data_IF_870172099689
#
_entry.id   IF_870172099689
#
_cell.length_a   1.000
_cell.length_b   1.000
_cell.length_c   1.000
_cell.angle_alpha   90.00
_cell.angle_beta   90.00
_cell.angle_gamma   90.00
#
_symmetry.space_group_name_H-M   'P 1'
#
loop_
_entity.id
_entity.type
_entity.pdbx_description
1 polymer ?
#
# COMPACT_ATOMS: atom_id res chain seq x y z
N UNK A 1 8.67 -52.78 38.89
CA UNK A 1 9.35 -52.58 38.12
C UNK A 1 9.01 -52.05 36.84
N UNK A 2 7.71 -53.31 36.47
CA UNK A 2 7.23 -52.91 35.20
C UNK A 2 6.14 -52.02 34.70
N UNK A 3 5.43 -51.37 35.79
CA UNK A 3 4.62 -50.49 36.02
C UNK A 3 5.61 -48.77 35.71
N UNK A 4 6.36 -48.96 36.39
CA UNK A 4 7.69 -47.63 36.37
C UNK A 4 8.30 -47.36 34.54
N UNK A 5 8.77 -48.63 34.16
CA UNK A 5 9.08 -48.84 32.77
C UNK A 5 7.88 -48.13 32.08
N UNK A 6 6.62 -48.91 31.99
CA UNK A 6 5.83 -48.41 31.10
C UNK A 6 5.02 -46.83 31.35
N UNK A 7 5.36 -46.41 33.09
CA UNK A 7 5.16 -44.64 32.88
C UNK A 7 6.72 -44.11 32.57
N UNK A 8 7.95 -44.73 32.27
CA UNK A 8 8.59 -43.47 31.78
C UNK A 8 8.79 -43.70 30.49
N UNK A 9 8.47 -45.08 29.97
CA UNK A 9 8.03 -44.80 28.65
C UNK A 9 6.55 -44.20 27.57
N UNK A 10 5.95 -43.93 28.68
CA UNK A 10 4.53 -43.30 28.18
C UNK A 10 5.10 -41.35 27.90
N UNK A 11 6.10 -41.51 29.19
CA UNK A 11 6.41 -40.05 29.52
C UNK A 11 7.23 -39.92 28.27
N UNK A 12 8.32 -40.85 28.06
CA UNK A 12 9.69 -40.35 26.40
C UNK A 12 8.20 -40.15 25.41
N UNK A 13 7.03 -40.44 24.96
CA UNK A 13 6.17 -40.38 23.70
C UNK A 13 5.66 -39.58 23.94
N UNK A 14 5.46 -39.27 24.86
CA UNK A 14 4.62 -37.52 25.10
C UNK A 14 5.89 -36.70 25.03
N UNK A 15 6.74 -36.84 25.45
CA UNK A 15 8.08 -35.59 25.25
C UNK A 15 8.41 -36.06 23.78
N UNK A 16 8.57 -37.13 23.06
CA UNK A 16 8.47 -36.69 21.59
C UNK A 16 7.71 -36.18 20.55
N UNK A 17 6.44 -36.37 21.16
CA UNK A 17 5.45 -36.06 20.18
C UNK A 17 5.07 -34.11 20.73
N UNK A 18 5.48 -34.08 21.91
CA UNK A 18 5.76 -32.63 22.07
C UNK A 18 6.15 -31.67 21.22
N UNK A 19 7.99 -32.32 21.09
CA UNK A 19 9.03 -32.03 20.24
C UNK A 19 9.10 -31.86 19.07
N UNK A 20 8.38 -32.84 19.01
CA UNK A 20 8.04 -33.03 16.98
C UNK A 20 6.90 -31.78 17.08
N UNK A 21 6.27 -31.66 17.61
CA UNK A 21 4.78 -30.27 17.60
C UNK A 21 5.53 -28.93 17.37
N UNK A 22 6.79 -28.63 18.14
CA UNK A 22 7.38 -27.40 18.39
C UNK A 22 8.25 -26.99 16.91
N UNK A 23 8.92 -28.15 16.31
CA UNK A 23 9.35 -28.69 14.99
C UNK A 23 8.81 -28.08 13.89
N UNK A 24 7.40 -28.67 13.78
CA UNK A 24 6.93 -29.30 13.05
C UNK A 24 6.21 -27.99 11.95
N UNK A 25 6.20 -27.41 10.90
CA UNK A 25 5.11 -26.43 10.40
C UNK A 25 3.89 -26.45 10.78
N UNK A 26 3.11 -25.45 11.02
CA UNK A 26 1.72 -25.57 11.52
C UNK A 26 0.71 -25.68 10.61
N UNK A 27 0.95 -25.44 9.41
CA UNK A 27 0.31 -25.58 8.38
C UNK A 27 0.52 -27.17 7.55
N UNK A 28 1.44 -28.04 7.98
CA UNK A 28 1.60 -28.85 7.53
C UNK A 28 1.13 -30.09 8.63
N UNK A 29 1.04 -29.80 9.84
CA UNK A 29 0.13 -30.68 10.90
C UNK A 29 -1.21 -30.37 10.82
N UNK A 30 -1.46 -28.83 10.54
CA UNK A 30 -3.03 -29.02 10.01
C UNK A 30 -3.46 -29.54 9.29
N UNK A 31 -3.31 -29.53 8.13
CA UNK A 31 -3.29 -30.55 6.70
C UNK A 31 -3.42 -32.06 7.07
N UNK A 32 -2.45 -32.39 7.67
CA UNK A 32 -2.69 -34.04 7.73
C UNK A 32 -3.89 -33.79 8.89
N UNK A 33 -3.61 -32.93 10.23
CA UNK A 33 -4.88 -33.55 11.01
C UNK A 33 -6.09 -33.32 10.31
N UNK A 34 -6.23 -32.62 9.41
CA UNK A 34 -7.73 -32.50 8.38
C UNK A 34 -8.03 -33.66 7.79
N UNK A 35 -6.92 -34.50 6.91
CA UNK A 35 -6.81 -35.57 6.01
C UNK A 35 -6.77 -36.77 7.40
N UNK A 36 -6.27 -36.68 8.02
CA UNK A 36 -6.88 -37.99 9.01
C UNK A 36 -7.81 -37.80 9.36
N UNK A 37 -8.30 -36.68 10.28
CA UNK A 37 -9.88 -36.42 11.00
C UNK A 37 -10.89 -36.62 9.53
N UNK A 38 -11.09 -36.58 8.40
CA UNK A 38 -12.12 -36.75 7.45
C UNK A 38 -11.56 -37.64 6.92
N UNK A 39 -10.83 -38.84 6.61
CA UNK A 39 -10.79 -40.22 5.96
C UNK A 39 -11.73 -41.32 7.31
N UNK A 40 -11.25 -41.12 8.81
CA UNK A 40 -11.69 -41.35 10.11
C UNK A 40 -13.43 -40.70 9.82
N UNK A 41 -13.67 -39.57 9.52
CA UNK A 41 -15.27 -39.44 9.44
C UNK A 41 -15.55 -40.44 8.37
N UNK A 42 -15.13 -40.24 7.27
CA UNK A 42 -15.85 -41.27 5.81
C UNK A 42 -15.75 -42.62 6.08
N UNK A 43 -15.00 -43.30 7.37
CA UNK A 43 -15.01 -45.01 7.57
C UNK A 43 -16.39 -45.03 8.72
N UNK A 44 -16.49 -43.90 9.87
CA UNK A 44 -16.95 -43.91 10.42
C UNK A 44 -18.65 -43.80 9.67
N UNK A 45 -18.74 -42.93 8.89
CA UNK A 45 -20.07 -42.82 7.68
C UNK A 45 -20.49 -44.03 7.23
N UNK A 46 -19.59 -44.57 6.79
CA UNK A 46 -19.74 -45.89 6.04
C UNK A 46 -20.30 -47.28 6.73
N UNK A 47 -19.44 -47.09 7.71
CA UNK A 47 -20.25 -48.54 9.23
C UNK A 47 -21.67 -47.75 9.32
N UNK A 48 -21.75 -46.61 9.57
CA UNK A 48 -23.09 -46.89 10.14
C UNK A 48 -24.10 -46.62 9.02
N UNK A 49 -23.85 -46.55 7.41
CA UNK A 49 -24.52 -46.91 6.70
C UNK A 49 -24.62 -48.16 6.35
N UNK A 50 -23.81 -49.53 6.66
CA UNK A 50 -24.00 -50.60 7.10
C UNK A 50 -24.63 -51.23 8.34
N UNK A 51 -24.97 -50.56 8.93
CA UNK A 51 -25.65 -50.55 10.28
C UNK A 51 -27.66 -49.98 10.31
N UNK A 52 -27.65 -49.28 9.00
CA UNK A 52 -28.77 -49.20 8.81
C UNK A 52 -29.13 -47.95 8.87
N UNK A 53 -28.46 -46.56 10.28
CA UNK A 53 -28.30 -45.27 10.19
C UNK A 53 -28.08 -44.12 9.11
N UNK A 54 -28.81 -44.25 8.04
CA UNK A 54 -28.76 -43.27 7.36
C UNK A 54 -28.48 -41.81 7.49
N UNK A 55 -29.38 -41.83 8.32
CA UNK A 55 -29.58 -39.83 8.98
C UNK A 55 -27.96 -39.42 9.76
N UNK A 56 -27.27 -40.58 10.21
CA UNK A 56 -26.29 -40.40 10.98
C UNK A 56 -24.48 -40.18 9.77
N UNK A 57 -25.22 -41.52 8.98
CA UNK A 57 -23.97 -41.63 7.99
C UNK A 57 -24.33 -40.36 7.35
N UNK A 58 -25.31 -39.90 7.04
CA UNK A 58 -25.13 -39.24 6.25
C UNK A 58 -24.82 -37.47 6.64
N UNK A 59 -24.68 -37.08 7.65
CA UNK A 59 -23.66 -36.29 8.24
C UNK A 59 -22.49 -36.32 8.46
N UNK A 60 -22.12 -37.40 8.81
CA UNK A 60 -20.84 -38.31 9.19
C UNK A 60 -19.64 -37.91 7.58
N UNK A 61 -20.58 -38.28 6.42
CA UNK A 61 -20.37 -38.50 5.74
C UNK A 61 -20.03 -37.01 4.85
N UNK A 62 -20.69 -36.52 4.58
CA UNK A 62 -20.57 -34.70 4.49
C UNK A 62 -20.14 -34.19 5.43
N UNK A 63 -19.65 -34.16 6.47
CA UNK A 63 -18.36 -33.62 7.02
C UNK A 63 -16.76 -34.46 6.71
N UNK A 64 -16.96 -35.47 6.59
CA UNK A 64 -15.55 -36.17 6.07
C UNK A 64 -14.99 -35.14 4.38
N UNK A 65 -16.40 -35.55 4.05
CA UNK A 65 -15.91 -34.86 2.60
C UNK A 65 -15.53 -33.62 2.50
N UNK A 66 -16.28 -32.73 3.18
CA UNK A 66 -15.74 -31.37 3.18
C UNK A 66 -14.17 -31.09 4.04
N UNK A 67 -14.12 -32.14 4.96
CA UNK A 67 -12.69 -32.15 6.03
C UNK A 67 -11.27 -32.27 4.22
N UNK A 68 -12.18 -33.19 3.65
CA UNK A 68 -11.12 -33.89 2.87
C UNK A 68 -11.24 -33.14 1.30
N UNK A 69 -11.73 -31.75 1.53
CA UNK A 69 -12.04 -31.44 0.23
C UNK A 69 -12.92 -31.16 -0.90
N UNK A 70 -13.74 -32.71 -0.98
CA UNK A 70 -14.34 -33.20 -1.93
C UNK A 70 -15.58 -32.80 -1.84
N UNK A 71 -16.59 -32.34 -0.73
CA UNK A 71 -17.84 -31.12 -1.01
C UNK A 71 -17.67 -30.20 -1.68
N UNK A 72 -17.90 -30.04 -3.13
CA UNK A 72 -18.30 -28.43 -3.51
C UNK A 72 -18.82 -27.71 -2.76
N UNK A 73 -18.60 -26.87 -2.20
CA UNK A 73 -19.30 -25.07 -2.21
C UNK A 73 -20.33 -25.08 -2.07
N UNK A 74 -20.89 -24.80 -0.86
CA UNK A 74 -21.71 -23.90 -0.30
C UNK A 74 -21.19 -23.05 0.96
N UNK A 75 -20.41 -23.69 1.63
CA UNK A 75 -20.33 -22.67 3.01
C UNK A 75 -18.46 -22.36 3.00
N UNK A 76 -17.90 -21.74 1.87
CA UNK A 76 -16.34 -21.58 2.70
C UNK A 76 -15.98 -21.09 1.02
N UNK A 77 -15.03 -19.50 1.01
CA UNK A 77 -14.21 -19.55 -0.15
C UNK A 77 -12.73 -20.36 -0.51
N UNK A 78 -13.28 -21.07 -1.27
CA UNK A 78 -11.79 -21.44 -1.54
C UNK A 78 -11.99 -22.62 -2.86
N UNK A 79 -12.47 -22.52 -4.43
CA UNK A 79 -11.72 -22.99 -5.35
C UNK A 79 -10.45 -22.14 -5.39
N UNK A 80 -9.30 -23.04 -6.65
CA UNK A 80 -8.77 -22.27 -6.74
C UNK A 80 -9.32 -21.23 -7.76
N UNK A 81 -9.04 -19.84 -7.56
CA UNK A 81 -9.79 -19.25 -8.34
C UNK A 81 -8.48 -19.15 -9.54
N UNK A 82 -8.32 -19.86 -10.54
CA UNK A 82 -7.49 -19.34 -11.79
C UNK A 82 -7.48 -17.73 -12.06
N UNK A 83 -6.75 -17.04 -11.63
CA UNK A 83 -6.57 -15.89 -11.84
C UNK A 83 -6.48 -15.62 -13.49
N UNK A 84 -7.77 -14.98 -13.66
CA UNK A 84 -7.93 -14.77 -15.19
C UNK A 84 -6.34 -14.03 -15.45
N UNK A 85 -5.70 -14.54 -16.50
CA UNK A 85 -4.20 -13.74 -17.22
C UNK A 85 -4.83 -12.18 -17.61
N UNK A 86 -4.16 -11.30 -17.47
CA UNK A 86 -4.85 -10.40 -17.94
C UNK A 86 -5.51 -8.96 -17.28
N UNK A 87 -5.51 -9.45 -15.67
CA UNK A 87 -6.00 -8.37 -15.05
C UNK A 87 -5.48 -7.16 -14.82
N UNK A 88 -6.03 -6.01 -15.56
CA UNK A 88 -5.46 -4.48 -14.79
C UNK A 88 -6.29 -3.77 -13.88
N UNK A 89 -6.12 -3.12 -13.18
CA UNK A 89 -7.10 -1.78 -12.02
C UNK A 89 -6.66 -0.65 -12.72
N UNK A 90 -7.92 0.10 -13.03
CA UNK A 90 -7.82 1.46 -13.26
C UNK A 90 -8.58 2.12 -11.84
N UNK A 91 -7.56 3.31 -11.72
CA UNK A 91 -7.97 4.23 -10.21
C UNK A 91 -7.68 5.41 -10.81
N UNK A 92 -8.98 6.20 -10.93
CA UNK A 92 -9.09 7.79 -11.33
C UNK A 92 -9.26 8.37 -9.79
N UNK A 93 -8.12 9.28 -9.93
CA UNK A 93 -8.88 9.97 -8.34
C UNK A 93 -8.95 11.30 -9.32
N UNK A 94 -8.82 12.50 -8.17
CA UNK A 94 -9.09 13.72 -8.91
C UNK A 94 -7.97 14.48 -9.43
N UNK A 95 -6.48 14.23 -9.28
CA UNK A 95 -5.53 14.81 -9.75
C UNK A 95 -4.64 13.70 -11.35
N UNK A 96 -5.43 12.07 -10.88
CA UNK A 96 -4.44 10.78 -11.74
C UNK A 96 -5.62 10.08 -12.36
N UNK A 97 -5.42 9.55 -13.13
CA UNK A 97 -5.78 8.22 -13.61
C UNK A 97 -4.95 7.65 -14.21
N UNK A 98 -4.70 6.51 -13.11
CA UNK A 98 -3.78 5.15 -13.25
C UNK A 98 -4.29 3.90 -13.75
N UNK A 99 -3.59 2.78 -14.23
CA UNK A 99 -4.12 1.52 -14.78
C UNK A 99 -2.48 1.21 -13.86
N UNK A 100 -2.86 -0.15 -13.11
CA UNK A 100 -2.30 -1.14 -12.92
C UNK A 100 -2.34 -2.11 -13.34
N UNK A 101 -1.41 -3.32 -14.40
CA UNK A 101 -1.12 -4.37 -14.74
C UNK A 101 -0.90 -5.06 -13.38
N UNK A 102 -1.41 -6.35 -13.29
CA UNK A 102 -1.83 -7.07 -12.07
C UNK A 102 -0.39 -8.13 -12.28
N UNK A 103 -0.20 -8.53 -13.46
CA UNK A 103 0.62 -9.78 -13.99
C UNK A 103 2.04 -8.89 -14.23
N UNK A 104 2.34 -7.87 -14.79
CA UNK A 104 3.67 -7.57 -14.93
C UNK A 104 3.86 -6.48 -13.60
N UNK A 105 2.70 -5.70 -13.03
CA UNK A 105 2.89 -4.62 -12.08
C UNK A 105 3.38 -3.21 -12.71
N UNK A 106 3.18 -3.60 -13.93
CA UNK A 106 3.60 -2.04 -14.77
C UNK A 106 2.33 -0.93 -14.58
N UNK A 107 2.95 -0.10 -13.96
CA UNK A 107 1.91 1.23 -13.39
C UNK A 107 1.70 2.19 -14.67
N UNK A 108 1.06 2.48 -15.10
CA UNK A 108 1.01 3.81 -16.08
C UNK A 108 -0.21 4.54 -15.53
N UNK A 109 -0.06 6.05 -16.17
CA UNK A 109 -1.00 7.15 -15.53
C UNK A 109 -1.02 8.25 -16.22
N UNK A 110 -2.01 8.93 -16.09
CA UNK A 110 -2.16 10.74 -16.59
C UNK A 110 -2.86 11.39 -15.75
N UNK A 111 -2.13 12.88 -15.54
CA UNK A 111 -2.22 14.34 -15.02
C UNK A 111 -3.56 14.60 -15.21
N UNK A 112 -4.47 14.68 -14.87
CA UNK A 112 -5.91 15.13 -14.86
C UNK A 112 -5.71 16.74 -14.85
N UNK A 113 -5.37 16.80 -13.43
CA UNK A 113 -5.46 18.80 -12.51
C UNK A 113 -4.18 18.87 -12.14
N UNK A 114 -4.23 20.08 -12.21
CA UNK A 114 -3.30 20.82 -11.40
C UNK A 114 -1.97 21.05 -13.41
N UNK A 115 -0.64 21.80 -12.42
CA UNK A 115 0.41 22.34 -14.09
C UNK A 115 0.58 21.40 -14.65
N UNK A 116 0.22 19.94 -14.13
CA UNK A 116 0.81 18.87 -15.80
C UNK A 116 -0.25 18.58 -16.26
N UNK A 117 -1.52 18.90 -15.97
CA UNK A 117 -2.78 18.14 -16.55
C UNK A 117 -2.42 17.95 -17.73
N UNK A 118 -3.04 16.95 -18.79
CA UNK A 118 -3.05 16.27 -19.60
C UNK A 118 -1.87 15.66 -19.87
N UNK A 119 -0.81 15.90 -19.12
CA UNK A 119 0.46 14.80 -19.68
C UNK A 119 0.46 13.26 -19.14
N UNK A 120 1.11 12.71 -19.44
CA UNK A 120 1.37 11.06 -18.98
C UNK A 120 2.75 11.30 -18.06
N UNK A 121 2.32 10.89 -17.04
CA UNK A 121 3.13 10.54 -15.70
C UNK A 121 4.87 9.89 -15.90
N UNK A 122 5.20 9.08 -17.33
CA UNK A 122 5.67 8.65 -18.03
C UNK A 122 6.53 9.74 -18.95
N UNK A 123 5.86 10.48 -19.39
CA UNK A 123 6.68 12.00 -20.04
C UNK A 123 7.18 13.19 -18.77
N UNK A 124 7.01 12.99 -17.77
CA UNK A 124 7.27 13.75 -16.53
C UNK A 124 8.54 13.66 -16.13
N UNK A 125 10.12 14.84 -15.95
CA UNK A 125 11.03 14.03 -15.48
C UNK A 125 10.63 13.41 -13.88
N UNK A 126 11.81 13.58 -13.17
CA UNK A 126 11.76 13.11 -11.90
C UNK A 126 11.75 14.21 -10.96
N UNK A 127 12.50 15.66 -11.41
CA UNK A 127 11.50 16.52 -10.85
C UNK A 127 10.08 17.13 -10.59
N UNK A 128 9.65 17.01 -11.59
CA UNK A 128 8.22 17.45 -12.38
C UNK A 128 7.65 16.45 -10.99
N UNK A 129 7.70 15.36 -11.41
CA UNK A 129 7.02 13.92 -10.78
C UNK A 129 6.71 14.42 -9.37
N UNK A 130 8.28 14.37 -8.54
CA UNK A 130 7.99 14.59 -7.15
C UNK A 130 7.59 16.19 -6.79
N UNK A 131 7.30 17.16 -8.06
CA UNK A 131 6.76 18.61 -7.44
C UNK A 131 5.44 18.14 -7.52
N UNK A 132 4.56 17.69 -8.67
CA UNK A 132 3.26 16.63 -8.78
C UNK A 132 2.70 15.82 -7.52
N UNK A 133 3.62 15.31 -6.77
CA UNK A 133 3.35 14.65 -5.54
C UNK A 133 3.56 15.52 -3.86
N UNK A 134 4.19 16.95 -4.28
CA UNK A 134 4.08 17.90 -3.57
C UNK A 134 2.89 18.53 -3.31
N UNK A 135 2.43 18.92 -4.53
CA UNK A 135 0.99 19.33 -4.93
C UNK A 135 -0.38 18.65 -4.23
N UNK A 136 -0.03 17.03 -4.87
CA UNK A 136 -1.02 16.58 -4.38
C UNK A 136 -1.25 15.77 -2.81
N UNK A 137 0.08 16.17 -2.12
CA UNK A 137 0.20 15.91 -0.91
C UNK A 137 -1.08 16.71 -0.17
N UNK A 138 -1.03 17.88 -0.52
CA UNK A 138 -1.98 19.03 -0.09
C UNK A 138 -3.43 18.81 -0.25
N UNK A 139 -3.68 18.62 -1.33
CA UNK A 139 -4.78 18.83 -2.49
C UNK A 139 -5.63 17.60 -2.01
N UNK A 140 -5.18 16.43 -2.32
CA UNK A 140 -5.67 14.63 -2.43
C UNK A 140 -4.45 13.75 -2.09
N UNK A 141 -5.29 13.08 -0.73
CA UNK A 141 -4.37 11.92 0.10
C UNK A 141 -3.83 10.87 -1.03
N UNK A 142 -5.11 10.93 -1.70
CA UNK A 142 -5.23 9.54 -2.47
C UNK A 142 -4.84 9.65 -3.79
N UNK A 143 -4.49 10.90 -4.52
CA UNK A 143 -3.67 10.93 -5.59
C UNK A 143 -2.60 10.68 -5.09
N UNK A 144 -1.99 11.39 -3.72
CA UNK A 144 -0.20 10.96 -3.42
C UNK A 144 0.08 10.24 -3.17
N UNK A 145 -0.65 8.78 -2.35
CA UNK A 145 -0.37 7.87 -2.18
C UNK A 145 -0.27 6.73 -3.57
N UNK A 146 -0.54 7.24 -4.83
CA UNK A 146 -1.01 6.52 -5.91
C UNK A 146 0.00 7.00 -7.06
N UNK A 147 0.86 7.98 -6.75
CA UNK A 147 1.69 9.14 -7.40
C UNK A 147 3.47 8.35 -6.62
N UNK A 148 3.21 8.47 -5.13
CA UNK A 148 4.12 7.60 -4.21
C UNK A 148 4.19 6.74 -4.63
N UNK A 149 3.41 5.69 -5.35
CA UNK A 149 3.68 4.28 -5.67
C UNK A 149 4.49 3.91 -7.02
N UNK A 150 4.30 5.30 -7.30
CA UNK A 150 4.68 4.88 -9.19
C UNK A 150 6.23 5.77 -8.97
N UNK A 151 6.47 6.68 -8.03
CA UNK A 151 7.70 7.21 -8.23
C UNK A 151 8.82 6.00 -7.38
N UNK A 152 8.24 5.27 -6.43
CA UNK A 152 8.97 4.59 -5.71
C UNK A 152 9.52 3.28 -6.60
N UNK A 153 8.91 2.93 -7.40
CA UNK A 153 8.93 2.32 -8.53
C UNK A 153 10.05 2.30 -9.66
N UNK A 154 9.68 3.65 -9.90
CA UNK A 154 10.87 4.43 -11.30
C UNK A 154 12.35 4.88 -10.57
N UNK A 155 11.79 5.91 -9.22
CA UNK A 155 13.13 6.57 -8.98
C UNK A 155 12.84 6.08 -7.65
N UNK A 156 14.13 5.30 -6.89
CA UNK A 156 13.88 4.73 -5.10
C UNK A 156 14.29 5.99 -4.23
N UNK A 157 15.56 6.62 -5.06
CA UNK A 157 15.95 7.70 -4.47
C UNK A 157 15.04 9.17 -4.48
N UNK A 158 13.91 9.23 -4.78
CA UNK A 158 13.36 10.13 -5.20
C UNK A 158 12.91 11.05 -3.61
N UNK A 159 12.78 10.73 -2.57
CA UNK A 159 12.94 10.99 -1.28
C UNK A 159 13.54 11.78 -0.80
N UNK A 160 15.15 11.16 -0.88
CA UNK A 160 15.88 11.46 -0.75
C UNK A 160 16.34 12.75 -1.22
N UNK A 161 16.38 12.34 -2.14
CA UNK A 161 16.79 13.79 -3.30
C UNK A 161 15.71 15.14 -3.22
N UNK A 162 14.49 14.86 -2.86
CA UNK A 162 13.51 16.06 -2.71
C UNK A 162 14.04 16.58 -0.99
N UNK A 163 13.91 15.06 -0.18
CA UNK A 163 14.58 16.22 1.22
C UNK A 163 15.58 16.74 0.96
N UNK A 164 16.80 16.77 0.30
CA UNK A 164 17.90 17.30 0.55
C UNK A 164 18.00 18.50 -0.49
N UNK A 165 17.09 18.57 -1.72
CA UNK A 165 16.83 19.64 -2.21
C UNK A 165 15.70 21.15 -1.55
N UNK A 166 15.01 20.45 -0.49
CA UNK A 166 14.26 20.82 0.83
C UNK A 166 15.33 21.62 1.40
N UNK A 167 16.49 21.03 1.72
CA UNK A 167 17.39 21.47 3.31
C UNK A 167 18.38 22.38 2.70
N UNK A 168 18.69 22.28 1.51
CA UNK A 168 19.73 22.67 0.66
C UNK A 168 18.76 24.12 0.32
N UNK A 169 17.34 24.01 -0.10
CA UNK A 169 16.98 25.34 0.03
C UNK A 169 16.10 26.35 1.30
N UNK A 170 16.25 25.61 2.53
CA UNK A 170 15.47 25.88 3.83
C UNK A 170 16.50 25.79 4.71
N UNK A 171 17.20 26.89 5.21
CA UNK A 171 17.93 26.89 6.24
C UNK A 171 17.99 26.15 7.50
N UNK A 172 19.20 25.70 8.29
CA UNK A 172 19.10 24.02 8.86
C UNK A 172 18.12 24.17 10.01
N UNK A 173 17.37 25.25 10.37
CA UNK A 173 15.79 25.40 11.58
C UNK A 173 14.23 24.85 10.69
N UNK A 174 14.39 24.67 8.95
CA UNK A 174 13.68 24.78 8.63
C UNK A 174 12.30 25.62 8.49
N UNK A 175 12.69 26.61 9.16
CA UNK A 175 12.01 28.15 8.38
C UNK A 175 12.90 28.77 7.18
N UNK A 176 11.67 29.35 6.32
CA UNK A 176 12.34 29.99 5.24
C UNK A 176 13.08 31.51 5.94
N UNK A 177 14.09 31.50 5.05
CA UNK A 177 15.10 32.70 5.77
C UNK A 177 14.65 33.99 4.39
N UNK A 178 15.19 35.18 5.36
CA UNK A 178 14.68 36.33 3.92
C UNK A 178 15.61 36.15 2.90
N UNK A 179 16.84 35.65 2.70
CA UNK A 179 17.30 35.37 1.52
C UNK A 179 16.46 34.30 0.46
N UNK A 180 16.22 33.33 1.12
CA UNK A 180 15.56 32.18 0.34
C UNK A 180 14.09 33.00 -0.16
N UNK A 181 13.37 34.01 1.12
CA UNK A 181 12.25 34.50 -0.14
C UNK A 181 12.31 35.56 -0.87
N UNK A 182 13.32 35.90 -1.26
CA UNK A 182 14.04 36.95 -2.06
C UNK A 182 14.05 36.10 -3.38
N UNK A 183 14.77 35.38 -3.26
CA UNK A 183 14.70 34.23 -4.29
C UNK A 183 13.70 33.93 -4.63
N UNK A 184 13.00 33.29 -4.29
CA UNK A 184 11.63 32.48 -4.43
C UNK A 184 10.48 33.46 -5.24
N UNK A 185 11.33 35.10 -4.99
CA UNK A 185 10.08 36.07 -5.15
C UNK A 185 10.82 36.90 -6.43
N UNK A 186 12.05 36.03 -6.88
CA UNK A 186 13.09 36.95 -7.82
C UNK A 186 13.71 38.34 -7.70
N UNK A 187 13.74 38.28 -6.20
CA UNK A 187 13.91 39.86 -5.76
C UNK A 187 15.39 39.65 -5.43
N UNK A 188 16.42 40.64 -5.38
CA UNK A 188 17.42 41.30 -4.83
C UNK A 188 16.92 41.87 -3.28
N UNK A 189 17.94 41.41 -2.52
CA UNK A 189 18.38 41.30 -1.03
C UNK A 189 18.27 42.88 -1.09
N UNK A 190 17.24 43.77 0.03
CA UNK A 190 16.43 45.11 0.17
C UNK A 190 16.11 45.38 -0.59
N UNK A 191 14.67 44.69 -1.04
CA UNK A 191 13.73 45.15 -2.42
C UNK A 191 13.09 45.91 -1.62
N UNK A 192 11.89 46.54 -1.79
CA UNK A 192 10.83 47.69 -1.59
C UNK A 192 9.81 46.66 -0.94
N UNK A 193 9.01 47.24 0.08
CA UNK A 193 7.87 46.53 0.18
C UNK A 193 7.02 46.57 -1.11
N UNK A 194 6.93 47.84 -1.82
CA UNK A 194 5.96 47.72 -2.92
C UNK A 194 6.75 46.63 -4.20
N UNK A 195 8.17 46.00 -4.84
CA UNK A 195 8.74 45.51 -5.10
C UNK A 195 8.00 43.99 -4.67
N UNK A 196 7.84 43.61 -3.59
CA UNK A 196 7.80 42.14 -2.92
C UNK A 196 6.40 42.25 -3.39
N UNK A 197 5.42 42.97 -3.37
CA UNK A 197 4.05 42.93 -3.44
C UNK A 197 3.81 43.22 -4.77
N UNK A 198 4.56 43.51 -5.58
CA UNK A 198 4.13 43.45 -7.08
C UNK A 198 4.87 42.31 -7.72
N UNK A 199 6.07 41.63 -7.10
CA UNK A 199 6.52 40.57 -7.36
C UNK A 199 5.60 39.15 -7.70
N UNK A 200 4.97 39.29 -5.90
CA UNK A 200 3.98 38.50 -5.41
C UNK A 200 2.65 38.18 -5.82
N UNK A 201 1.98 39.20 -6.52
CA UNK A 201 0.59 39.19 -7.38
C UNK A 201 1.26 38.67 -8.72
N UNK A 202 2.11 39.14 -9.27
CA UNK A 202 2.79 38.50 -10.59
C UNK A 202 2.69 36.92 -10.74
N UNK A 203 3.50 36.43 -10.01
CA UNK A 203 3.88 34.88 -9.61
C UNK A 203 2.40 34.27 -8.74
N UNK A 204 1.41 34.79 -7.98
CA UNK A 204 0.21 34.34 -7.53
C UNK A 204 -0.11 33.86 -8.93
N UNK A 205 -0.50 35.00 -9.82
CA UNK A 205 -1.13 34.90 -10.87
C UNK A 205 -0.43 34.08 -11.95
N UNK A 206 0.24 33.54 -12.16
CA UNK A 206 0.91 32.42 -12.88
C UNK A 206 0.59 30.92 -12.08
N UNK A 207 0.47 30.89 -11.02
CA UNK A 207 0.49 29.12 -9.91
C UNK A 207 -0.50 29.53 -9.19
N UNK A 208 -1.46 30.47 -8.98
CA UNK A 208 -2.79 30.08 -9.21
C UNK A 208 -3.36 28.70 -8.89
N UNK A 209 -3.64 27.52 -7.80
CA UNK A 209 -4.43 26.18 -8.15
C UNK A 209 -5.57 26.32 -8.90
N UNK A 210 -6.49 27.66 -8.51
CA UNK A 210 -7.76 27.99 -9.54
C UNK A 210 -8.01 27.93 -10.75
N UNK A 211 -6.56 28.26 -11.24
CA UNK A 211 -6.17 28.50 -13.04
C UNK A 211 -5.33 27.33 -13.28
N UNK A 212 -5.23 25.81 -12.71
CA UNK A 212 -4.55 24.56 -12.39
C UNK A 212 -2.79 25.11 -12.19
N UNK A 213 -2.63 26.17 -11.46
CA UNK A 213 -1.32 25.97 -11.01
C UNK A 213 -0.92 25.14 -9.99
N UNK A 214 0.15 25.25 -9.12
CA UNK A 214 0.54 24.23 -8.00
C UNK A 214 0.17 24.98 -6.61
N UNK A 215 -0.83 23.89 -6.14
CA UNK A 215 -0.83 24.66 -4.73
C UNK A 215 0.38 24.71 -3.74
N UNK A 216 1.40 23.65 -3.78
CA UNK A 216 2.94 23.77 -2.90
C UNK A 216 3.47 25.16 -3.58
N UNK A 217 3.52 25.08 -4.85
CA UNK A 217 4.32 26.56 -4.84
C UNK A 217 3.85 27.62 -4.50
N UNK A 218 2.18 28.04 -4.72
CA UNK A 218 1.69 29.15 -4.58
C UNK A 218 1.77 29.03 -2.99
N UNK A 219 1.71 28.14 -2.25
CA UNK A 219 2.09 28.21 -0.34
C UNK A 219 3.07 28.62 -0.46
N UNK A 220 3.87 28.62 -0.82
CA UNK A 220 5.63 29.03 -0.77
C UNK A 220 5.83 30.70 -1.05
N UNK A 221 5.13 30.89 -2.47
CA UNK A 221 5.48 32.16 -2.85
C UNK A 221 4.23 32.95 -1.47
N UNK A 222 3.58 32.78 -1.11
CA UNK A 222 3.09 33.32 0.39
C UNK A 222 3.56 33.54 1.52
N UNK A 223 4.48 32.38 1.82
CA UNK A 223 5.79 32.16 2.87
C UNK A 223 6.26 33.07 2.46
N UNK A 224 6.97 33.30 1.56
CA UNK A 224 8.03 34.54 1.10
C UNK A 224 7.66 35.61 1.28
N UNK A 225 6.62 36.05 0.66
CA UNK A 225 6.07 37.43 1.13
C UNK A 225 5.60 38.04 2.57
N UNK A 226 4.82 36.53 3.22
CA UNK A 226 5.23 37.45 4.47
C UNK A 226 6.47 36.86 5.44
N UNK A 227 7.49 36.27 5.12
CA UNK A 227 8.33 36.34 5.57
C UNK A 227 9.36 37.81 5.19
N UNK A 228 9.39 38.12 4.56
CA UNK A 228 9.96 39.81 3.82
C UNK A 228 9.17 40.94 4.40
N UNK A 229 7.48 40.48 4.43
CA UNK A 229 7.26 41.75 5.25
C UNK A 229 6.96 41.44 7.02
N UNK A 230 7.90 40.58 7.31
CA UNK A 230 8.04 40.28 8.90
C UNK A 230 6.72 39.75 9.77
N UNK A 231 5.51 39.27 8.62
CA UNK A 231 4.06 38.64 9.51
C UNK A 231 3.99 37.29 9.90
N UNK A 232 5.37 36.92 10.15
CA UNK A 232 5.68 35.63 10.60
C UNK A 232 5.61 35.14 12.11
#
# INVERSE_FOLDING_TARGET
MTFLLLGLAALVVVLLSISGFTRANPAVLARQLKLVGGALALAAAAILLLRGAAGAASVLGMLGAWLLGWGGGVLGPSGPTRKSPGQSSEVRTEYLAMELDHDTGAMSGRVLKGMFAGRDLESLKPAEAALLWQDCRMADPQSAQLIEAYLDRIHPTWREDVQRGEREMRGGDGRMTPEEACDILGLSPGATEEDIRRAHRELMLKLHPDRGGSTYLAAQVNEAKDVLLDRV
#
